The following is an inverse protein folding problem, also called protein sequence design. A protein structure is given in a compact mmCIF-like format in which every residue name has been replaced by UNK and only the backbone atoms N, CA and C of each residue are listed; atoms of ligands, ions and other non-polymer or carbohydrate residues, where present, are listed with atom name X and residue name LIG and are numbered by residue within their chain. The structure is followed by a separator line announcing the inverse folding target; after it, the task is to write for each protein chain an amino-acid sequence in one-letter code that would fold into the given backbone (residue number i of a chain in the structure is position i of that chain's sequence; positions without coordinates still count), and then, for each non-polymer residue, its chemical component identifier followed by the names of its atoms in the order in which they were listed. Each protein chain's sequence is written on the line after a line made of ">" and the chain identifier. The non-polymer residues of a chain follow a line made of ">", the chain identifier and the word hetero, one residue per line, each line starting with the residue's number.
data_IF_035027089999
#
_entry.id   IF_035027089999
#
_cell.length_a   1.000
_cell.length_b   1.000
_cell.length_c   1.000
_cell.angle_alpha   90.00
_cell.angle_beta   90.00
_cell.angle_gamma   90.00
#
_symmetry.space_group_name_H-M   'P 1'
#
loop_
_entity.id
_entity.type
_entity.pdbx_description
1 polymer ?
#
# COMPACT_ATOMS: atom_id res chain seq x y z
N UNK A 1 -57.49 -15.06 53.80
CA UNK A 1 -57.69 -14.90 52.64
C UNK A 1 -56.81 -14.66 51.77
N UNK A 2 -55.85 -15.70 51.10
CA UNK A 2 -55.14 -15.15 50.15
C UNK A 2 -54.80 -15.96 48.89
N UNK A 3 -55.67 -14.80 47.86
CA UNK A 3 -55.27 -15.25 46.51
C UNK A 3 -54.07 -15.31 45.99
N UNK A 4 -53.84 -16.41 44.95
CA UNK A 4 -52.36 -16.96 44.94
C UNK A 4 -52.89 -16.80 43.09
N UNK A 5 -52.21 -15.51 42.45
CA UNK A 5 -52.20 -15.18 41.19
C UNK A 5 -51.23 -16.27 40.21
N UNK A 6 -51.62 -17.22 39.81
CA UNK A 6 -50.53 -17.90 38.71
C UNK A 6 -50.68 -17.30 37.51
N UNK A 7 -49.01 -16.60 37.87
CA UNK A 7 -48.40 -16.01 36.10
C UNK A 7 -48.28 -17.15 35.66
N UNK A 8 -49.11 -17.31 33.80
CA UNK A 8 -49.00 -18.02 33.00
C UNK A 8 -47.93 -17.43 32.69
N UNK A 9 -46.47 -18.00 32.56
CA UNK A 9 -45.63 -18.08 32.17
C UNK A 9 -45.01 -18.27 30.71
N UNK A 10 -45.37 -16.99 29.83
CA UNK A 10 -44.95 -17.51 28.38
C UNK A 10 -43.95 -18.07 28.03
N UNK A 11 -43.21 -19.32 27.99
CA UNK A 11 -41.97 -19.56 27.16
C UNK A 11 -41.76 -19.43 25.82
N UNK A 12 -41.32 -18.23 25.85
CA UNK A 12 -40.98 -17.78 24.54
C UNK A 12 -39.90 -18.92 24.38
N UNK A 13 -39.41 -19.71 23.24
CA UNK A 13 -38.97 -20.99 22.95
C UNK A 13 -37.88 -19.91 22.32
N UNK A 14 -36.76 -19.63 22.51
CA UNK A 14 -35.76 -19.01 21.62
C UNK A 14 -35.89 -19.56 19.94
N UNK A 15 -35.81 -19.55 19.46
CA UNK A 15 -35.94 -20.12 17.81
C UNK A 15 -34.37 -20.22 17.90
N UNK A 16 -33.80 -21.53 17.96
CA UNK A 16 -32.54 -21.67 16.94
C UNK A 16 -31.89 -21.17 15.68
N UNK A 17 -31.40 -20.70 14.67
CA UNK A 17 -30.92 -20.85 13.79
C UNK A 17 -30.89 -22.09 12.80
N UNK A 18 -31.29 -22.34 11.42
CA UNK A 18 -31.25 -23.01 10.93
C UNK A 18 -29.90 -23.40 10.16
N UNK A 19 -29.95 -24.71 10.05
CA UNK A 19 -28.02 -24.96 9.33
C UNK A 19 -28.55 -24.56 7.86
N UNK A 20 -29.70 -24.62 7.43
CA UNK A 20 -29.81 -23.76 5.98
C UNK A 20 -29.84 -22.58 6.12
N UNK A 21 -30.03 -21.55 6.45
CA UNK A 21 -29.71 -20.33 7.52
C UNK A 21 -28.29 -19.48 7.28
N UNK A 22 -27.24 -20.86 8.02
CA UNK A 22 -26.27 -20.66 7.63
C UNK A 22 -25.60 -20.80 6.59
N UNK A 23 -26.09 -21.47 5.95
CA UNK A 23 -24.99 -21.91 4.62
C UNK A 23 -25.76 -21.04 3.37
N UNK A 24 -26.57 -20.29 3.55
CA UNK A 24 -27.25 -19.09 2.65
C UNK A 24 -25.73 -18.11 3.07
N UNK A 25 -25.94 -17.92 4.80
CA UNK A 25 -25.05 -16.62 5.04
C UNK A 25 -23.70 -16.92 4.20
N UNK A 26 -23.05 -18.18 4.44
CA UNK A 26 -21.71 -18.46 3.92
C UNK A 26 -21.68 -18.36 2.65
N UNK A 27 -22.75 -18.51 1.56
CA UNK A 27 -22.85 -18.23 0.78
C UNK A 27 -22.64 -16.55 0.04
N UNK A 28 -23.33 -15.90 1.22
CA UNK A 28 -23.19 -14.64 0.64
C UNK A 28 -22.02 -13.76 0.97
N UNK A 29 -21.54 -14.75 2.35
CA UNK A 29 -20.33 -13.67 2.20
C UNK A 29 -19.30 -14.40 1.35
N UNK A 30 -19.43 -15.37 0.59
CA UNK A 30 -18.27 -16.11 0.03
C UNK A 30 -18.10 -15.10 -1.04
N UNK A 31 -19.49 -14.55 -1.58
CA UNK A 31 -19.47 -13.44 -3.22
C UNK A 31 -19.18 -12.48 -2.74
N UNK A 32 -19.18 -11.82 -1.28
CA UNK A 32 -18.78 -10.51 -1.37
C UNK A 32 -16.73 -10.85 -1.27
N UNK A 33 -16.68 -11.86 -0.57
CA UNK A 33 -15.20 -11.81 -0.33
C UNK A 33 -14.53 -12.26 -1.59
N UNK A 34 -14.78 -12.30 -2.12
CA UNK A 34 -14.25 -12.68 -4.17
C UNK A 34 -14.36 -11.07 -4.74
N UNK A 35 -14.95 -10.55 -4.65
CA UNK A 35 -15.35 -9.15 -5.16
C UNK A 35 -14.46 -8.44 -4.16
N UNK A 36 -14.37 -8.01 -3.00
CA UNK A 36 -13.50 -6.95 -1.88
C UNK A 36 -12.44 -7.23 -1.75
N UNK A 37 -12.12 -8.50 -1.40
CA UNK A 37 -10.41 -8.87 -1.24
C UNK A 37 -9.33 -8.35 -2.61
N UNK A 38 -9.77 -8.67 -3.39
CA UNK A 38 -8.63 -8.17 -4.40
C UNK A 38 -8.91 -6.65 -4.70
N UNK A 39 -10.24 -5.97 -4.50
CA UNK A 39 -9.83 -4.40 -4.61
C UNK A 39 -9.78 -4.05 -3.36
N UNK A 40 -9.60 -4.59 -2.29
CA UNK A 40 -9.09 -3.98 -0.76
C UNK A 40 -7.39 -4.24 -1.20
N UNK A 41 -6.76 -4.94 -1.33
CA UNK A 41 -5.67 -5.49 -2.05
C UNK A 41 -4.85 -4.48 -2.79
N UNK A 42 -5.84 -4.14 -3.79
CA UNK A 42 -5.39 -3.26 -4.99
C UNK A 42 -5.30 -1.52 -4.29
N UNK A 43 -6.09 -1.33 -3.55
CA UNK A 43 -6.16 0.08 -3.07
C UNK A 43 -5.17 0.01 -2.02
N UNK A 44 -4.56 -0.58 -1.20
CA UNK A 44 -3.77 -0.72 -0.34
C UNK A 44 -2.22 -0.70 -1.15
N UNK A 45 -2.01 -1.03 -2.22
CA UNK A 45 -1.15 -1.28 -3.13
C UNK A 45 -0.92 0.21 -3.47
N UNK A 46 -1.97 1.07 -3.99
CA UNK A 46 -1.90 1.82 -4.69
C UNK A 46 -1.46 2.87 -3.45
N UNK A 47 -2.29 3.04 -1.82
CA UNK A 47 -1.94 4.73 -1.32
C UNK A 47 -0.20 3.79 -0.62
N UNK A 48 0.23 2.71 -0.68
CA UNK A 48 1.30 2.59 -0.79
C UNK A 48 2.38 3.07 -1.51
N UNK A 49 1.94 2.94 -2.51
CA UNK A 49 2.84 4.12 -4.09
C UNK A 49 2.48 5.22 -3.78
N UNK A 50 1.70 5.40 -3.32
CA UNK A 50 1.10 7.28 -3.28
C UNK A 50 2.42 8.17 -2.29
N UNK A 51 2.78 7.23 -1.12
CA UNK A 51 3.45 7.18 0.40
C UNK A 51 5.57 7.22 -0.63
N UNK A 52 5.44 6.15 -1.48
CA UNK A 52 6.64 6.36 -1.99
C UNK A 52 6.39 7.66 -2.76
N UNK A 53 5.81 8.10 -3.76
CA UNK A 53 5.80 9.18 -4.19
C UNK A 53 6.47 10.44 -3.75
N UNK A 54 5.24 10.50 -2.82
CA UNK A 54 5.99 11.64 -1.81
C UNK A 54 7.64 11.30 -1.22
N UNK A 55 7.86 10.55 -1.01
CA UNK A 55 9.21 9.92 -0.54
C UNK A 55 10.33 10.67 -1.31
N UNK A 56 9.85 10.02 -2.34
CA UNK A 56 10.71 10.77 -4.12
C UNK A 56 10.87 12.12 -3.96
N UNK A 57 9.76 12.87 -3.53
CA UNK A 57 9.44 14.36 -3.54
C UNK A 57 10.24 14.77 -2.33
N UNK A 58 10.24 14.24 -1.25
CA UNK A 58 11.20 14.82 0.11
C UNK A 58 12.51 14.21 -0.28
N UNK A 59 12.83 13.41 -1.15
CA UNK A 59 14.17 13.33 -1.41
C UNK A 59 14.89 14.15 -2.15
N UNK A 60 14.22 14.44 -3.03
CA UNK A 60 14.80 15.50 -3.77
C UNK A 60 14.74 16.52 -3.45
N UNK A 61 13.38 16.80 -2.83
CA UNK A 61 13.92 18.56 -1.67
C UNK A 61 14.84 18.52 -0.74
N UNK A 62 15.58 17.58 -0.27
CA UNK A 62 16.76 17.29 0.30
C UNK A 62 18.21 17.43 -0.35
N UNK A 63 18.12 16.64 -1.63
CA UNK A 63 19.06 17.15 -2.66
C UNK A 63 19.36 18.79 -2.94
N UNK A 64 17.99 19.56 -3.39
CA UNK A 64 18.18 20.53 -4.23
C UNK A 64 18.43 21.40 -3.04
N UNK A 65 17.99 21.15 -1.08
CA UNK A 65 18.37 22.07 -0.53
C UNK A 65 19.78 21.74 0.02
N UNK A 66 20.38 20.77 0.09
CA UNK A 66 21.80 20.75 0.93
C UNK A 66 22.68 20.61 -0.79
N UNK A 67 22.39 21.13 -1.87
CA UNK A 67 23.12 21.59 -2.81
C UNK A 67 24.42 22.60 -2.50
N UNK A 68 25.50 22.19 -2.24
CA UNK A 68 26.83 22.79 -2.43
C UNK A 68 28.08 22.51 -3.47
N UNK A 69 27.81 23.41 -4.47
CA UNK A 69 28.75 22.86 -5.77
C UNK A 69 28.40 21.12 -5.92
N UNK A 70 27.91 20.39 -5.48
CA UNK A 70 27.74 19.10 -5.88
C UNK A 70 26.36 18.16 -5.24
N UNK A 71 25.91 17.16 -5.12
CA UNK A 71 24.82 16.59 -4.59
C UNK A 71 25.20 15.44 -4.05
N UNK A 72 25.20 15.02 -2.83
CA UNK A 72 25.37 14.04 -1.62
C UNK A 72 24.39 13.52 -1.48
N UNK A 73 24.02 12.35 -1.18
CA UNK A 73 23.07 11.69 -1.26
C UNK A 73 23.06 10.04 0.10
N UNK A 74 24.56 10.16 0.91
CA UNK A 74 24.81 9.58 2.11
C UNK A 74 24.21 9.72 3.31
N UNK A 75 23.54 11.06 3.58
CA UNK A 75 22.66 11.55 4.19
C UNK A 75 21.78 11.06 3.91
N UNK A 76 21.30 10.49 2.88
CA UNK A 76 19.58 10.21 2.43
C UNK A 76 19.11 9.17 2.34
N UNK A 77 20.64 8.42 2.27
CA UNK A 77 19.75 6.53 1.66
C UNK A 77 21.45 5.71 2.02
N UNK A 78 21.41 5.08 3.05
CA UNK A 78 22.12 4.80 3.90
C UNK A 78 22.18 3.11 3.76
N UNK A 79 23.07 2.39 3.03
CA UNK A 79 23.06 0.71 3.45
C UNK A 79 21.38 0.29 2.53
N UNK A 80 21.02 1.30 1.73
CA UNK A 80 19.47 0.66 0.50
C UNK A 80 18.91 1.10 1.69
N UNK A 81 18.17 2.11 2.87
CA UNK A 81 17.45 2.08 3.25
C UNK A 81 17.69 3.91 3.18
N UNK A 82 16.24 4.60 3.26
CA UNK A 82 16.47 6.03 2.84
C UNK A 82 15.99 6.27 4.73
N UNK A 83 16.58 7.32 5.12
CA UNK A 83 16.16 7.87 6.63
C UNK A 83 15.42 8.38 6.71
N UNK A 84 14.97 9.41 5.68
CA UNK A 84 14.07 10.36 5.59
C UNK A 84 12.59 9.43 5.08
N UNK A 85 12.82 8.67 4.95
CA UNK A 85 11.61 8.37 4.30
C UNK A 85 10.10 7.46 4.77
N UNK A 86 9.22 7.47 4.58
CA UNK A 86 7.98 6.71 5.45
C UNK A 86 7.60 5.42 4.98
N UNK A 87 8.02 5.68 3.56
CA UNK A 87 7.40 4.40 3.19
C UNK A 87 7.64 2.38 3.44
N UNK A 88 7.22 1.66 3.16
CA UNK A 88 7.68 0.59 4.33
C UNK A 88 8.82 0.18 3.61
N UNK A 89 9.80 -0.63 4.47
CA UNK A 89 10.91 -1.14 3.81
C UNK A 89 10.72 -2.36 2.98
N UNK A 90 9.55 -3.18 3.50
CA UNK A 90 9.27 -4.40 3.04
C UNK A 90 8.37 -4.24 1.72
N UNK A 91 7.80 -2.73 1.23
CA UNK A 91 7.53 -2.57 -0.03
C UNK A 91 8.18 -1.73 -0.67
N UNK A 92 8.89 -1.16 -0.68
CA UNK A 92 10.03 -0.22 -1.05
C UNK A 92 11.33 -0.20 -0.79
N UNK A 93 12.54 -0.33 -1.64
CA UNK A 93 13.65 0.02 -1.41
C UNK A 93 14.12 1.17 -2.17
N UNK A 94 15.04 2.27 -1.73
CA UNK A 94 15.36 3.12 -2.33
C UNK A 94 17.12 3.25 -2.70
N UNK A 95 17.25 3.88 -3.91
CA UNK A 95 18.46 4.26 -4.42
C UNK A 95 18.37 5.62 -5.37
N UNK A 96 19.81 6.58 -4.84
CA UNK A 96 20.03 7.47 -6.32
C UNK A 96 21.19 7.79 -6.65
N UNK A 97 21.35 7.30 -7.79
CA UNK A 97 22.46 7.26 -8.86
C UNK A 97 22.74 8.45 -9.30
N UNK A 98 23.67 8.88 -10.38
CA UNK A 98 23.88 9.87 -11.30
C UNK A 98 24.42 9.08 -12.65
N UNK A 99 23.70 10.09 -13.67
CA UNK A 99 24.43 9.87 -15.22
C UNK A 99 24.96 10.86 -15.75
N UNK A 100 25.48 10.77 -16.95
CA UNK A 100 26.07 11.61 -17.62
C UNK A 100 24.87 12.58 -18.77
N UNK A 101 23.69 12.06 -18.08
CA UNK A 101 22.51 13.32 -18.61
C UNK A 101 21.81 13.86 -17.37
N UNK A 102 22.07 13.06 -16.41
CA UNK A 102 20.97 13.34 -15.05
C UNK A 102 22.19 13.56 -13.27
N UNK A 103 21.63 14.81 -13.00
CA UNK A 103 22.75 15.08 -11.96
C UNK A 103 22.28 13.59 -11.08
N UNK A 104 20.92 13.90 -10.74
CA UNK A 104 20.76 12.44 -9.73
C UNK A 104 19.20 11.92 -10.32
N UNK A 105 19.33 10.59 -10.40
CA UNK A 105 18.43 9.67 -10.59
C UNK A 105 17.81 9.00 -8.87
N UNK A 106 16.48 9.23 -8.51
CA UNK A 106 16.03 8.48 -7.70
C UNK A 106 15.21 7.34 -8.09
N UNK A 107 15.80 6.51 -7.41
CA UNK A 107 14.45 5.44 -7.69
C UNK A 107 14.08 4.32 -6.66
N UNK A 108 12.82 4.39 -6.77
CA UNK A 108 11.70 3.38 -5.72
C UNK A 108 11.75 2.26 -6.47
N UNK A 109 12.08 0.86 -6.40
CA UNK A 109 11.98 -0.13 -6.41
C UNK A 109 11.11 -0.78 -5.23
N UNK A 110 9.58 -1.35 -6.03
CA UNK A 110 8.63 -1.88 -5.50
C UNK A 110 9.69 -3.73 -5.37
N UNK A 111 9.20 -3.87 -4.03
CA UNK A 111 9.64 -4.80 -3.74
C UNK A 111 8.40 -6.39 -3.42
N UNK A 112 8.63 -7.89 -3.60
CA UNK A 112 7.51 -8.56 -3.57
C UNK A 112 6.83 -9.22 -2.29
N UNK A 113 7.73 -8.55 -0.77
CA UNK A 113 7.66 -9.09 0.26
C UNK A 113 6.23 -8.99 0.31
N UNK A 114 5.11 -7.76 0.15
CA UNK A 114 3.66 -7.41 0.26
C UNK A 114 3.68 -7.31 -0.85
N UNK A 115 3.61 -7.74 -2.12
CA UNK A 115 3.10 -7.78 -3.29
C UNK A 115 3.16 -6.29 -4.07
N UNK A 116 3.81 -5.52 -2.97
CA UNK A 116 4.22 -4.20 -4.05
C UNK A 116 4.52 -3.89 -5.42
N UNK A 117 5.32 -5.34 -5.94
CA UNK A 117 5.71 -6.08 -7.40
C UNK A 117 4.57 -6.02 -7.92
N UNK A 118 3.30 -6.77 -7.44
CA UNK A 118 2.09 -6.20 -8.26
C UNK A 118 1.49 -5.41 -8.66
N UNK A 119 1.76 -3.95 -8.36
CA UNK A 119 0.91 -3.22 -8.50
C UNK A 119 1.13 -2.75 -10.00
N UNK A 120 -0.40 -2.79 -10.95
CA UNK A 120 -0.72 -2.58 -12.03
C UNK A 120 -0.21 -1.62 -12.70
N UNK A 121 0.39 -0.31 -11.92
CA UNK A 121 1.15 0.73 -12.72
C UNK A 121 2.56 0.07 -13.22
N UNK A 122 2.90 -0.50 -13.06
CA UNK A 122 4.14 -1.41 -13.53
C UNK A 122 4.14 -2.27 -15.01
N UNK A 123 4.96 -1.86 -16.27
CA UNK A 123 5.22 -2.18 -17.30
C UNK A 123 5.60 -3.96 -17.14
N UNK A 124 4.77 -4.58 -18.13
CA UNK A 124 4.77 -6.15 -18.06
C UNK A 124 6.32 -6.10 -18.92
N UNK A 125 7.37 -7.35 -17.81
CA UNK A 125 8.19 -7.53 -18.68
C UNK A 125 9.80 -6.52 -18.20
N UNK A 126 9.81 -5.27 -17.31
CA UNK A 126 10.14 -4.59 -17.03
C UNK A 126 10.37 -4.33 -15.81
N UNK A 127 11.63 -3.95 -15.13
CA UNK A 127 11.91 -3.72 -13.65
C UNK A 127 10.85 -2.77 -13.52
N UNK A 128 10.16 -3.26 -11.57
CA UNK A 128 9.58 -2.55 -11.08
C UNK A 128 9.44 -1.86 -10.10
N UNK A 129 10.55 -0.44 -11.20
CA UNK A 129 10.84 0.80 -10.38
C UNK A 129 9.94 1.83 -10.79
N UNK A 130 10.18 3.53 -10.12
CA UNK A 130 9.78 4.57 -10.01
C UNK A 130 10.74 5.42 -9.74
N UNK A 131 10.56 5.89 -10.85
CA UNK A 131 11.88 6.59 -11.19
C UNK A 131 11.62 8.78 -11.69
N UNK A 132 12.41 9.17 -10.76
CA UNK A 132 12.60 11.13 -11.39
C UNK A 132 13.81 11.33 -11.31
N UNK A 133 14.36 11.69 -12.41
CA UNK A 133 15.46 12.52 -12.72
C UNK A 133 15.43 14.01 -11.87
N UNK A 134 16.82 14.95 -11.94
CA UNK A 134 16.74 15.87 -11.73
C UNK A 134 16.39 16.71 -13.03
N UNK A 135 16.56 16.58 -13.55
CA UNK A 135 15.50 17.22 -14.97
C UNK A 135 14.01 17.32 -14.81
N UNK A 136 13.22 16.30 -13.49
CA UNK A 136 11.62 15.92 -13.72
C UNK A 136 11.42 15.27 -14.76
N UNK A 137 12.24 14.37 -14.95
CA UNK A 137 11.69 13.01 -15.64
C UNK A 137 11.04 11.97 -14.90
N UNK A 138 9.82 11.38 -14.84
CA UNK A 138 9.41 10.32 -14.55
C UNK A 138 8.97 9.40 -15.45
N UNK A 139 9.21 8.17 -14.85
CA UNK A 139 9.03 6.76 -15.28
C UNK A 139 8.86 5.80 -14.30
N UNK A 140 8.22 5.00 -14.85
CA UNK A 140 6.94 5.21 -16.18
C UNK A 140 6.13 5.61 -15.91
N UNK A 141 5.07 6.59 -16.28
CA UNK A 141 4.61 7.28 -16.38
C UNK A 141 2.87 6.89 -15.75
N UNK A 142 2.92 5.70 -15.76
CA UNK A 142 1.27 5.50 -15.26
C UNK A 142 1.43 4.76 -14.27
N UNK A 143 2.69 5.10 -13.38
CA UNK A 143 2.71 5.03 -11.57
C UNK A 143 3.01 6.31 -10.73
N UNK A 144 2.58 7.61 -11.85
CA UNK A 144 3.06 8.89 -11.55
C UNK A 144 1.56 9.57 -11.38
N UNK A 145 0.59 8.85 -12.26
CA UNK A 145 -0.56 9.07 -12.48
C UNK A 145 -1.91 8.24 -11.08
#
# INVERSE_FOLDING_TARGET
>A
MIRISRCNGYNRRLRGMTLVELLIAVVIVGIIAAIAYPSYSNHAITAHRTVALSDISRIQLELETTYNGGYDWNGIISGGSCTICDSDADRFSFSIASSATAAYIITATAKSDRGQDGDSCFPSGQDKKITLTSTNIESPSACWD
#
